data_IF_231805317302
#
_entry.id   IF_231805317302
#
_cell.length_a   1.000
_cell.length_b   1.000
_cell.length_c   1.000
_cell.angle_alpha   90.00
_cell.angle_beta   90.00
_cell.angle_gamma   90.00
#
_symmetry.space_group_name_H-M   'P 1'
#
loop_
_entity.id
_entity.type
_entity.pdbx_description
1 polymer ?
#
# COMPACT_ATOMS: atom_id res chain seq x y z
N UNK A 1 6.47 -28.70 -15.24
CA UNK A 1 7.32 -29.42 -14.08
C UNK A 1 7.79 -28.74 -13.34
N UNK A 2 7.55 -29.10 -11.54
CA UNK A 2 7.69 -28.35 -10.85
C UNK A 2 8.85 -27.75 -10.65
N UNK A 3 8.90 -26.26 -10.70
CA UNK A 3 10.21 -25.62 -10.71
C UNK A 3 10.67 -25.01 -8.97
N UNK A 4 11.73 -24.96 -9.28
CA UNK A 4 12.48 -24.17 -8.00
C UNK A 4 13.46 -23.03 -8.52
N UNK A 5 12.79 -22.57 -6.92
CA UNK A 5 13.36 -20.96 -7.08
C UNK A 5 15.01 -21.18 -7.18
N UNK A 6 16.00 -20.09 -7.45
CA UNK A 6 17.47 -19.70 -7.54
C UNK A 6 17.65 -18.33 -7.36
N UNK A 7 18.70 -17.88 -6.73
CA UNK A 7 19.63 -16.58 -6.49
C UNK A 7 20.81 -16.69 -7.68
N UNK A 8 21.09 -15.67 -7.33
CA UNK A 8 22.31 -15.29 -8.18
C UNK A 8 22.92 -13.91 -7.91
N UNK A 9 24.06 -14.42 -6.78
CA UNK A 9 24.77 -13.51 -6.35
C UNK A 9 25.85 -12.50 -7.41
N UNK A 10 25.52 -11.38 -8.20
CA UNK A 10 26.05 -10.55 -9.49
C UNK A 10 26.95 -9.66 -8.68
N UNK A 11 28.75 -10.11 -8.83
CA UNK A 11 30.05 -9.33 -8.58
C UNK A 11 30.26 -9.04 -9.54
N UNK A 12 30.50 -7.65 -9.92
CA UNK A 12 31.36 -6.50 -11.08
C UNK A 12 32.91 -7.71 -10.47
N UNK A 13 33.50 -7.90 -11.67
CA UNK A 13 34.76 -8.38 -11.71
C UNK A 13 35.87 -7.14 -11.14
N UNK A 14 35.54 -5.92 -11.98
CA UNK A 14 36.22 -4.48 -11.68
C UNK A 14 35.28 -4.11 -10.14
N UNK A 15 36.75 -3.24 -9.36
CA UNK A 15 35.52 -2.31 -8.12
C UNK A 15 35.33 -1.09 -8.91
N UNK A 16 36.26 -0.42 -9.91
CA UNK A 16 35.67 0.83 -10.61
C UNK A 16 34.51 0.79 -11.37
N UNK A 17 34.01 -0.26 -11.97
CA UNK A 17 33.12 -0.63 -12.74
C UNK A 17 32.28 1.24 -13.22
N UNK A 18 31.42 1.31 -11.60
CA UNK A 18 30.33 2.15 -12.09
C UNK A 18 31.16 3.47 -12.08
N UNK A 19 32.50 3.77 -11.87
CA UNK A 19 33.20 4.87 -12.53
C UNK A 19 33.63 5.18 -13.94
N UNK A 20 34.15 4.28 -13.99
CA UNK A 20 34.87 4.05 -15.26
C UNK A 20 34.55 3.15 -16.56
N UNK A 21 33.73 2.63 -16.69
CA UNK A 21 32.94 1.72 -17.51
C UNK A 21 32.98 1.96 -18.89
N UNK A 22 33.46 1.49 -19.90
CA UNK A 22 34.08 1.32 -21.03
C UNK A 22 32.47 1.46 -21.98
N UNK A 23 32.61 1.77 -23.53
CA UNK A 23 31.52 1.92 -23.83
C UNK A 23 30.77 0.58 -24.20
N UNK A 24 31.87 -0.56 -24.38
CA UNK A 24 31.55 -1.72 -24.77
C UNK A 24 31.44 -2.52 -23.19
N UNK A 25 31.58 -2.58 -22.03
CA UNK A 25 30.96 -2.69 -21.45
C UNK A 25 29.66 -2.42 -20.96
N UNK A 26 29.35 -1.22 -21.54
CA UNK A 26 28.13 -0.53 -20.85
C UNK A 26 26.89 -1.25 -22.36
N UNK A 27 27.61 -2.01 -23.54
CA UNK A 27 26.41 -2.41 -24.43
C UNK A 27 26.40 -3.64 -23.97
N UNK A 28 27.29 -4.70 -23.25
CA UNK A 28 27.46 -5.63 -22.89
C UNK A 28 26.29 -5.86 -21.39
N UNK A 29 26.16 -4.70 -20.66
CA UNK A 29 25.47 -4.43 -19.88
C UNK A 29 23.53 -4.42 -19.93
N UNK A 30 23.43 -3.64 -21.71
CA UNK A 30 22.26 -3.59 -22.02
C UNK A 30 22.10 -4.56 -22.18
N UNK A 31 23.04 -5.94 -22.89
CA UNK A 31 22.46 -7.06 -23.11
C UNK A 31 22.04 -8.07 -22.42
N UNK A 32 22.85 -7.72 -20.86
CA UNK A 32 22.51 -8.58 -19.61
C UNK A 32 21.16 -8.00 -19.60
N UNK A 33 20.49 -6.72 -19.58
CA UNK A 33 19.46 -6.12 -19.39
C UNK A 33 18.32 -6.86 -19.83
N UNK A 34 18.66 -7.08 -21.57
CA UNK A 34 17.50 -7.40 -22.48
C UNK A 34 17.46 -8.88 -22.32
N UNK A 35 18.46 -9.65 -21.89
CA UNK A 35 18.14 -11.09 -21.47
C UNK A 35 17.86 -11.20 -20.88
N UNK A 36 17.79 -10.41 -19.25
CA UNK A 36 17.10 -10.96 -17.98
C UNK A 36 15.64 -10.70 -18.21
N UNK A 37 15.15 -9.32 -18.80
CA UNK A 37 13.75 -8.49 -19.07
C UNK A 37 13.15 -10.00 -20.05
N UNK A 38 13.41 -10.65 -21.02
CA UNK A 38 13.00 -11.62 -21.48
C UNK A 38 12.20 -12.82 -20.91
N UNK A 39 13.05 -12.84 -19.65
CA UNK A 39 12.77 -14.02 -18.70
C UNK A 39 12.01 -13.71 -17.52
N UNK A 40 11.78 -11.94 -17.70
CA UNK A 40 10.71 -11.78 -16.61
C UNK A 40 9.34 -11.18 -17.37
N UNK A 41 9.50 -11.00 -18.71
CA UNK A 41 8.29 -11.47 -19.57
C UNK A 41 7.87 -12.89 -19.62
N UNK A 42 8.50 -13.69 -19.93
CA UNK A 42 8.07 -15.50 -19.94
C UNK A 42 7.88 -15.92 -18.47
N UNK A 43 7.73 -15.30 -17.84
CA UNK A 43 7.88 -15.68 -15.84
C UNK A 43 9.05 -16.25 -15.14
N UNK A 44 9.90 -16.32 -16.21
CA UNK A 44 11.37 -17.18 -15.17
C UNK A 44 11.91 -16.22 -14.30
N UNK A 45 12.30 -15.04 -14.67
CA UNK A 45 12.78 -13.67 -13.73
C UNK A 45 11.34 -13.59 -12.36
N UNK A 46 11.91 -13.36 -11.17
CA UNK A 46 11.18 -13.48 -10.35
C UNK A 46 11.36 -11.90 -10.01
N UNK A 47 12.93 -11.69 -10.04
CA UNK A 47 12.90 -9.91 -9.66
C UNK A 47 14.40 -10.01 -10.27
N UNK A 48 15.01 -8.82 -10.11
CA UNK A 48 16.20 -8.49 -10.73
C UNK A 48 16.63 -6.87 -10.17
N UNK A 49 18.14 -7.15 -9.71
CA UNK A 49 18.58 -5.29 -9.71
C UNK A 49 19.54 -5.09 -8.88
N UNK A 50 20.15 -4.21 -9.67
CA UNK A 50 21.58 -3.69 -8.82
C UNK A 50 21.67 -3.06 -7.81
N UNK A 51 22.53 -3.13 -6.38
CA UNK A 51 22.32 -1.99 -5.81
C UNK A 51 22.94 -0.88 -5.72
N UNK A 52 22.16 -0.46 -5.64
CA UNK A 52 22.70 1.50 -5.83
C UNK A 52 23.74 2.32 -5.44
N UNK A 53 24.50 1.56 -4.31
CA UNK A 53 25.75 2.15 -3.73
C UNK A 53 27.41 1.22 -4.23
N UNK A 54 26.85 0.10 -4.94
CA UNK A 54 27.64 -0.57 -5.54
C UNK A 54 27.74 -1.49 -7.08
N UNK A 55 28.82 -1.80 -7.48
CA UNK A 55 28.28 -2.41 -8.88
C UNK A 55 27.86 -3.67 -8.98
N UNK A 56 27.42 -4.17 -7.77
CA UNK A 56 26.68 -5.79 -7.28
C UNK A 56 25.46 -5.95 -7.96
N UNK A 57 24.83 -7.19 -7.97
CA UNK A 57 23.46 -7.60 -8.21
C UNK A 57 22.43 -8.29 -7.66
N UNK A 58 21.30 -8.96 -7.63
CA UNK A 58 20.39 -9.82 -6.68
C UNK A 58 19.44 -10.02 -8.11
N UNK A 59 19.90 -11.49 -8.15
CA UNK A 59 18.66 -11.71 -9.45
C UNK A 59 18.27 -13.41 -8.61
N UNK A 60 16.54 -13.14 -8.70
CA UNK A 60 15.96 -14.45 -8.02
C UNK A 60 15.66 -14.69 -9.58
N UNK A 61 15.49 -15.89 -9.62
CA UNK A 61 14.32 -16.69 -10.91
C UNK A 61 14.26 -18.38 -10.82
N UNK A 62 12.80 -18.85 -11.63
CA UNK A 62 12.97 -19.86 -11.57
C UNK A 62 13.39 -21.04 -12.69
N UNK A 63 13.95 -21.78 -12.32
CA UNK A 63 14.18 -23.47 -13.29
C UNK A 63 13.37 -24.47 -12.60
N UNK A 64 13.54 -25.53 -13.57
CA UNK A 64 13.07 -26.92 -13.06
C UNK A 64 14.49 -27.79 -13.03
N UNK A 65 15.59 -27.23 -12.85
CA UNK A 65 16.45 -28.13 -12.90
C UNK A 65 18.06 -27.52 -12.32
N UNK A 66 18.72 -28.22 -11.32
CA UNK A 66 20.32 -26.91 -10.93
C UNK A 66 20.79 -26.91 -12.42
N UNK A 67 20.61 -28.13 -13.31
CA UNK A 67 21.53 -28.16 -14.52
C UNK A 67 21.11 -26.44 -15.74
N UNK A 68 19.69 -26.51 -15.65
CA UNK A 68 18.91 -25.37 -16.02
C UNK A 68 19.04 -24.18 -15.49
N UNK A 69 19.31 -23.91 -14.49
CA UNK A 69 19.51 -23.07 -13.44
C UNK A 69 21.12 -22.78 -13.89
N UNK A 70 21.76 -23.27 -13.87
CA UNK A 70 23.08 -23.34 -14.28
C UNK A 70 23.31 -22.75 -15.68
N UNK A 71 22.96 -23.32 -16.91
CA UNK A 71 22.55 -22.98 -18.22
C UNK A 71 22.27 -21.52 -18.01
N UNK A 72 21.13 -20.83 -17.25
CA UNK A 72 20.38 -19.57 -17.65
C UNK A 72 21.94 -18.68 -17.17
N UNK A 73 22.68 -19.05 -16.20
CA UNK A 73 23.92 -18.16 -15.84
C UNK A 73 24.86 -17.94 -16.97
N UNK A 74 25.21 -19.21 -17.10
CA UNK A 74 26.49 -19.02 -18.39
C UNK A 74 25.93 -18.65 -19.69
N UNK A 75 24.48 -18.12 -19.59
CA UNK A 75 24.03 -17.97 -21.30
C UNK A 75 24.01 -15.91 -20.88
N UNK A 76 24.23 -15.49 -19.39
CA UNK A 76 24.12 -14.03 -19.57
C UNK A 76 25.32 -13.08 -20.37
N UNK A 77 25.34 -12.56 -21.20
CA UNK A 77 25.59 -11.68 -21.96
C UNK A 77 27.00 -10.78 -20.90
N UNK A 78 26.93 -10.86 -19.82
CA UNK A 78 27.78 -9.88 -18.83
C UNK A 78 28.50 -10.94 -18.25
N UNK A 79 27.72 -12.05 -17.91
CA UNK A 79 28.48 -12.89 -17.59
C UNK A 79 30.06 -13.71 -18.85
N UNK A 80 29.37 -14.06 -19.66
CA UNK A 80 29.57 -14.62 -21.17
C UNK A 80 31.24 -13.45 -21.27
N UNK A 81 30.98 -12.02 -21.05
CA UNK A 81 31.72 -11.34 -21.29
C UNK A 81 32.79 -10.85 -19.93
N UNK A 82 32.90 -11.24 -18.91
CA UNK A 82 33.60 -10.94 -18.00
C UNK A 82 33.41 -9.80 -17.03
N UNK A 83 32.36 -9.24 -17.72
CA UNK A 83 31.48 -8.36 -16.55
C UNK A 83 31.01 -7.76 -15.56
N UNK A 84 30.40 -9.27 -15.43
CA UNK A 84 30.26 -10.10 -13.96
C UNK A 84 30.58 -11.38 -13.85
N UNK A 85 31.08 -11.61 -12.68
CA UNK A 85 30.67 -12.86 -12.23
C UNK A 85 29.48 -13.16 -11.51
N UNK A 86 28.96 -14.37 -11.22
CA UNK A 86 27.72 -15.01 -10.69
C UNK A 86 27.90 -15.92 -9.97
N UNK A 87 27.31 -16.31 -8.58
CA UNK A 87 27.17 -17.26 -7.34
C UNK A 87 26.25 -17.97 -7.43
N UNK A 88 25.72 -18.80 -7.89
CA UNK A 88 24.67 -19.42 -8.05
C UNK A 88 24.09 -20.16 -6.48
N UNK A 89 22.88 -20.36 -6.39
CA UNK A 89 22.67 -20.81 -5.18
C UNK A 89 20.88 -21.57 -5.25
N UNK A 90 20.88 -22.92 -5.16
CA UNK A 90 18.85 -22.88 -4.64
C UNK A 90 18.28 -22.21 -3.61
N UNK A 91 16.79 -21.19 -4.10
CA UNK A 91 16.97 -20.60 -3.17
C UNK A 91 15.61 -20.54 -2.66
N UNK A 92 14.81 -20.08 -1.38
CA UNK A 92 13.41 -20.24 -1.35
C UNK A 92 13.11 -19.18 -0.37
N UNK A 93 12.00 -18.05 -1.28
CA UNK A 93 11.43 -16.88 -0.39
C UNK A 93 10.31 -17.71 0.40
N UNK A 94 10.66 -17.70 1.64
CA UNK A 94 9.83 -17.69 2.91
C UNK A 94 8.37 -16.88 2.68
N UNK A 95 8.64 -15.73 2.74
CA UNK A 95 8.20 -14.27 2.95
C UNK A 95 7.85 -13.70 1.96
N UNK A 96 7.16 -13.48 1.31
CA UNK A 96 6.67 -12.24 0.08
C UNK A 96 5.75 -11.39 -0.12
N UNK A 97 5.66 -9.98 -0.58
CA UNK A 97 4.40 -9.32 -0.01
C UNK A 97 3.11 -10.01 -1.49
N UNK A 98 3.59 -10.31 -2.36
CA UNK A 98 2.52 -11.04 -3.43
C UNK A 98 1.53 -11.88 -2.75
N UNK A 99 2.44 -12.28 -1.78
CA UNK A 99 1.36 -14.05 -1.21
C UNK A 99 1.25 -13.40 0.28
N UNK A 100 0.67 -11.81 0.34
CA UNK A 100 -0.12 -11.69 1.50
C UNK A 100 -1.62 -11.83 0.85
N UNK A 101 -2.43 -12.13 1.90
CA UNK A 101 -4.22 -12.67 1.46
C UNK A 101 -4.52 -11.29 1.32
N UNK A 102 -5.61 -11.08 0.09
CA UNK A 102 -6.13 -10.05 -0.08
C UNK A 102 -6.86 -9.54 1.09
N UNK A 103 -6.59 -8.28 1.15
CA UNK A 103 -6.93 -7.43 2.63
C UNK A 103 -8.15 -6.87 2.56
N UNK A 104 -8.78 -6.87 1.23
CA UNK A 104 -10.57 -6.74 0.95
C UNK A 104 -11.34 -8.18 1.13
N UNK A 105 -12.80 -8.27 1.23
CA UNK A 105 -13.59 -8.89 1.12
C UNK A 105 -13.57 -9.32 0.11
N UNK A 106 -13.70 -11.09 -0.52
CA UNK A 106 -13.64 -11.50 -2.04
C UNK A 106 -15.18 -11.37 -2.37
N UNK A 107 -16.00 -11.58 -1.65
CA UNK A 107 -17.38 -11.53 -2.16
C UNK A 107 -18.26 -10.25 -0.82
N UNK A 108 -17.95 -9.15 -0.67
CA UNK A 108 -18.75 -8.15 0.24
C UNK A 108 -20.34 -8.02 0.01
N UNK A 109 -20.90 -8.31 1.01
CA UNK A 109 -22.21 -8.45 0.82
C UNK A 109 -22.81 -6.52 0.67
N UNK A 110 -24.12 -6.41 0.46
CA UNK A 110 -24.71 -5.38 0.00
C UNK A 110 -25.34 -4.10 1.48
N UNK A 111 -24.22 -4.41 2.23
CA UNK A 111 -24.51 -3.77 3.51
C UNK A 111 -23.79 -2.84 3.89
N UNK A 112 -24.37 -1.81 3.86
CA UNK A 112 -24.26 0.03 3.79
C UNK A 112 -24.37 0.99 4.72
N UNK A 113 -23.31 1.48 5.44
CA UNK A 113 -23.26 2.51 6.56
C UNK A 113 -23.15 4.01 5.84
N UNK A 114 -24.56 4.66 5.76
CA UNK A 114 -24.67 6.02 4.82
C UNK A 114 -24.68 6.85 6.41
N UNK A 115 -23.63 8.22 6.24
CA UNK A 115 -23.92 9.62 6.68
C UNK A 115 -24.37 10.72 5.85
N UNK A 116 -25.12 11.04 5.63
CA UNK A 116 -25.34 12.70 5.67
C UNK A 116 -25.51 13.55 6.24
N UNK A 117 -24.65 14.75 6.49
CA UNK A 117 -23.71 15.88 7.46
C UNK A 117 -24.10 17.13 6.40
N UNK A 118 -24.35 18.56 6.88
CA UNK A 118 -24.32 19.61 5.62
C UNK A 118 -23.72 20.76 7.19
N UNK A 119 -22.62 21.27 6.55
CA UNK A 119 -21.80 22.58 7.63
C UNK A 119 -21.79 23.65 6.75
N UNK A 120 -22.02 25.13 8.08
CA UNK A 120 -21.77 26.07 7.18
C UNK A 120 -19.91 26.31 7.31
N UNK A 121 -19.06 25.62 6.18
CA UNK A 121 -17.95 26.39 6.47
C UNK A 121 -17.63 26.41 4.37
N UNK A 122 -16.04 27.00 4.25
CA UNK A 122 -15.77 26.76 3.09
C UNK A 122 -15.46 25.08 2.58
N UNK A 123 -15.96 24.80 0.98
CA UNK A 123 -15.27 23.29 0.98
C UNK A 123 -13.81 22.80 1.27
N UNK A 124 -12.50 23.89 1.11
CA UNK A 124 -11.23 23.93 1.15
C UNK A 124 -11.29 23.57 3.43
N UNK A 125 -11.90 24.24 3.78
CA UNK A 125 -11.66 23.85 5.46
C UNK A 125 -12.27 21.86 6.08
N UNK A 126 -13.49 22.04 5.08
CA UNK A 126 -14.27 20.69 5.20
C UNK A 126 -12.93 19.85 4.72
N UNK A 127 -12.34 19.70 3.45
CA UNK A 127 -11.63 19.58 2.83
C UNK A 127 -10.36 18.80 3.77
N UNK A 128 -9.69 19.88 4.21
CA UNK A 128 -8.46 19.64 4.96
C UNK A 128 -8.99 18.97 6.46
N UNK A 129 -9.83 18.95 7.13
CA UNK A 129 -10.33 18.57 8.06
C UNK A 129 -10.27 17.16 8.29
N UNK A 130 -10.67 16.54 6.93
CA UNK A 130 -10.35 14.77 6.61
C UNK A 130 -8.93 14.86 5.89
N UNK A 131 -8.46 15.87 5.57
CA UNK A 131 -7.05 15.21 4.79
C UNK A 131 -5.58 15.66 5.49
N UNK A 132 -5.88 16.25 6.46
CA UNK A 132 -4.28 16.83 7.14
C UNK A 132 -4.38 16.63 8.86
N UNK A 133 -3.48 15.87 9.08
CA UNK A 133 -3.42 16.26 10.86
C UNK A 133 -4.05 16.50 11.48
N UNK A 134 -3.54 17.91 11.23
CA UNK A 134 -4.15 18.99 12.25
C UNK A 134 -6.47 18.99 12.29
N UNK A 135 -6.48 18.78 10.66
CA UNK A 135 -8.00 18.53 10.27
C UNK A 135 -8.61 17.63 11.18
N UNK A 136 -8.09 15.65 11.04
CA UNK A 136 -8.27 15.08 11.95
C UNK A 136 -8.35 14.96 13.56
N UNK A 137 -7.14 15.78 14.13
CA UNK A 137 -6.90 16.20 15.68
C UNK A 137 -8.05 16.99 16.18
N UNK A 138 -9.16 17.86 15.31
CA UNK A 138 -10.28 18.48 15.69
C UNK A 138 -11.07 18.11 16.02
N UNK A 139 -11.30 17.01 15.53
CA UNK A 139 -12.55 16.28 15.97
C UNK A 139 -12.95 14.65 15.67
N UNK A 140 -11.71 14.13 15.08
CA UNK A 140 -12.17 12.58 14.77
C UNK A 140 -11.49 11.95 15.56
N UNK A 141 -9.74 12.05 16.18
CA UNK A 141 -8.87 11.06 17.17
C UNK A 141 -8.36 12.48 17.48
N UNK A 142 -7.03 11.75 18.13
CA UNK A 142 -5.73 12.60 19.35
C UNK A 142 -4.93 13.29 18.54
N UNK A 143 -4.92 12.04 17.02
CA UNK A 143 -3.36 11.85 16.82
C UNK A 143 -3.78 11.16 15.30
N UNK A 144 -3.28 11.53 14.33
CA UNK A 144 -2.71 11.00 12.74
C UNK A 144 -1.65 10.94 11.62
N UNK A 145 -1.21 9.68 11.10
CA UNK A 145 -0.75 9.72 9.74
C UNK A 145 -1.97 10.04 8.59
N UNK A 146 -1.17 10.86 8.09
CA UNK A 146 -1.77 11.24 6.93
C UNK A 146 -0.88 11.47 5.49
N UNK A 147 -0.90 10.55 4.47
CA UNK A 147 -0.08 11.06 3.02
C UNK A 147 -1.21 10.88 2.11
N UNK A 148 -1.29 12.60 1.68
CA UNK A 148 -2.67 12.26 0.80
C UNK A 148 -1.78 12.23 -0.68
N UNK A 149 -1.59 11.05 -0.92
CA UNK A 149 -1.09 10.32 -2.42
C UNK A 149 -2.10 8.69 -2.08
N UNK A 150 -2.52 8.16 -3.35
CA UNK A 150 -2.74 7.09 -3.46
C UNK A 150 -1.74 5.49 -2.74
N UNK A 151 -2.12 5.15 -2.07
CA UNK A 151 -1.46 4.03 -1.09
C UNK A 151 -0.48 4.29 -0.06
N UNK A 152 -0.77 5.49 0.23
CA UNK A 152 -0.38 6.38 1.59
C UNK A 152 -1.39 6.21 2.83
N UNK A 153 -0.42 6.36 4.25
CA UNK A 153 -1.02 6.27 4.81
C UNK A 153 -2.20 6.97 5.23
N UNK A 154 -3.24 6.18 5.67
CA UNK A 154 -4.61 7.03 6.34
C UNK A 154 -4.82 6.46 7.28
N UNK A 155 -4.07 6.83 8.80
CA UNK A 155 -4.27 5.82 9.91
C UNK A 155 -4.48 7.05 10.89
N UNK A 156 -5.12 6.76 11.52
CA UNK A 156 -6.20 7.43 12.79
C UNK A 156 -6.11 7.00 14.15
N UNK A 157 -5.27 7.58 15.33
CA UNK A 157 -4.75 6.79 16.15
C UNK A 157 -6.45 7.33 17.53
N UNK A 158 -6.79 6.35 17.90
CA UNK A 158 -7.72 6.42 19.19
C UNK A 158 -7.36 6.16 20.66
N UNK A 159 -6.10 5.54 20.72
CA UNK A 159 -5.18 5.15 22.17
C UNK A 159 -4.01 5.58 22.08
N UNK A 160 -3.22 6.29 22.68
CA UNK A 160 -2.17 7.02 22.90
C UNK A 160 -1.04 5.89 24.00
N UNK A 161 -1.76 4.74 24.39
CA UNK A 161 -0.91 4.31 25.37
C UNK A 161 -0.83 2.77 25.03
N UNK A 162 -1.68 2.03 24.29
CA UNK A 162 -0.93 1.37 23.27
C UNK A 162 -0.15 1.08 22.51
N UNK A 163 0.10 -0.25 22.04
CA UNK A 163 1.18 -0.72 21.63
C UNK A 163 0.84 -0.18 19.69
N UNK A 164 2.07 0.09 19.09
CA UNK A 164 2.14 0.48 17.62
C UNK A 164 1.47 -1.06 16.72
N UNK A 165 0.55 -0.38 15.91
CA UNK A 165 0.13 -1.71 15.39
C UNK A 165 -1.66 -1.94 15.73
N UNK A 166 -1.92 -1.13 17.32
CA UNK A 166 -3.14 -1.24 17.63
C UNK A 166 -3.72 -0.32 17.89
N UNK A 167 -3.11 0.80 18.15
CA UNK A 167 -3.58 2.19 18.55
C UNK A 167 -4.85 2.89 17.52
N UNK A 168 -5.28 2.39 16.77
CA UNK A 168 -5.90 3.24 15.92
C UNK A 168 -6.33 2.30 14.65
N UNK A 169 -6.34 3.11 13.05
CA UNK A 169 -6.87 2.48 12.06
C UNK A 169 -5.32 2.46 11.41
N UNK A 170 -4.25 1.61 12.02
CA UNK A 170 -2.69 1.58 11.89
C UNK A 170 -2.72 0.23 10.47
N UNK A 171 -1.74 0.72 9.28
CA UNK A 171 -1.71 0.25 8.06
C UNK A 171 -3.04 0.44 7.03
N UNK A 172 -3.99 1.41 7.96
CA UNK A 172 -4.97 1.38 6.58
C UNK A 172 -4.51 2.75 5.82
N UNK A 173 -5.09 2.94 4.28
CA UNK A 173 -4.54 3.60 3.48
C UNK A 173 -5.27 4.34 2.24
N UNK A 174 -4.78 5.77 1.61
CA UNK A 174 -5.42 6.09 0.62
C UNK A 174 -5.87 5.45 -0.18
N UNK A 175 -7.04 5.30 -0.83
CA UNK A 175 -7.18 4.00 -1.81
C UNK A 175 -7.52 5.09 -2.99
N UNK A 176 -8.04 6.20 -3.08
CA UNK A 176 -8.24 7.27 -4.19
C UNK A 176 -8.84 8.61 -4.06
N UNK A 177 -8.71 9.66 -4.79
CA UNK A 177 -9.06 10.96 -4.41
C UNK A 177 -9.23 11.60 -5.28
N UNK A 178 -10.61 12.51 -5.49
CA UNK A 178 -10.46 13.69 -6.57
C UNK A 178 -10.53 14.84 -5.00
N UNK A 179 -9.39 16.08 -5.13
CA UNK A 179 -9.60 16.96 -4.61
C UNK A 179 -10.32 18.05 -4.11
N UNK A 180 -11.05 18.01 -3.00
CA UNK A 180 -12.35 18.85 -2.74
C UNK A 180 -13.40 17.68 -3.25
N UNK A 181 -13.54 17.13 -4.27
CA UNK A 181 -14.68 15.97 -4.10
C UNK A 181 -14.86 14.93 -3.60
N UNK A 182 -14.25 13.72 -3.71
CA UNK A 182 -13.85 12.66 -2.94
C UNK A 182 -12.78 12.23 -2.13
N UNK A 183 -13.32 11.45 -1.28
CA UNK A 183 -12.11 10.50 -1.03
C UNK A 183 -12.24 9.64 -0.35
N UNK A 184 -11.26 8.25 -0.66
CA UNK A 184 -11.78 6.98 -0.19
C UNK A 184 -10.37 6.16 0.56
N UNK A 185 -10.68 5.77 1.49
CA UNK A 185 -9.64 4.81 2.01
C UNK A 185 -9.85 3.66 2.53
N UNK A 186 -8.79 2.61 2.96
CA UNK A 186 -9.42 1.55 3.51
C UNK A 186 -9.55 1.78 4.83
N UNK A 187 -10.46 0.63 5.82
CA UNK A 187 -10.63 0.94 7.01
C UNK A 187 -10.26 -0.85 7.73
N UNK A 188 -9.84 -0.86 9.02
CA UNK A 188 -9.80 -1.68 9.74
C UNK A 188 -10.67 -2.17 10.75
N UNK A 189 -11.44 -3.23 11.30
CA UNK A 189 -11.81 -3.63 12.54
C UNK A 189 -11.05 -3.28 13.91
N UNK A 190 -11.64 -3.25 14.86
CA UNK A 190 -11.37 -2.97 16.33
C UNK A 190 -10.25 -4.24 16.88
N UNK A 191 -8.51 -4.00 17.25
CA UNK A 191 -8.13 -4.77 17.36
C UNK A 191 -8.91 -6.05 18.10
N UNK A 192 -10.21 -5.76 19.22
CA UNK A 192 -10.43 -7.29 19.90
C UNK A 192 -11.03 -8.44 18.22
N UNK A 193 -11.39 -7.83 16.82
CA UNK A 193 -11.51 -8.88 15.97
C UNK A 193 -10.08 -9.04 14.41
N UNK A 194 -9.08 -9.58 15.75
CA UNK A 194 -7.77 -9.70 14.69
C UNK A 194 -7.81 -10.19 13.84
N UNK A 195 -8.90 -11.27 12.86
CA UNK A 195 -9.30 -11.81 11.86
C UNK A 195 -9.69 -10.74 10.20
N UNK A 196 -10.31 -10.17 11.02
CA UNK A 196 -11.48 -9.09 10.60
C UNK A 196 -10.82 -7.70 10.32
N UNK A 197 -9.76 -7.80 11.12
CA UNK A 197 -8.81 -6.04 11.50
C UNK A 197 -8.12 -6.49 10.23
N UNK A 198 -7.44 -7.58 9.26
CA UNK A 198 -6.64 -8.13 8.44
C UNK A 198 -7.48 -7.93 6.66
N UNK A 199 -8.99 -8.28 6.74
CA UNK A 199 -9.89 -8.04 5.70
C UNK A 199 -10.53 -6.10 5.90
N UNK A 200 -9.27 -5.53 5.59
CA UNK A 200 -10.09 -4.20 5.62
C UNK A 200 -11.36 -3.70 4.49
N UNK A 201 -12.11 -3.26 4.95
CA UNK A 201 -13.19 -2.72 4.65
C UNK A 201 -12.74 -1.18 3.84
N UNK A 202 -13.90 -0.55 3.13
CA UNK A 202 -13.55 0.79 1.95
C UNK A 202 -14.78 1.80 2.99
N UNK A 203 -13.82 3.21 2.87
CA UNK A 203 -14.79 4.27 3.45
C UNK A 203 -14.65 5.25 2.60
N UNK A 204 -15.75 5.98 1.48
CA UNK A 204 -16.19 6.87 0.87
C UNK A 204 -16.68 7.96 1.38
N UNK A 205 -15.76 9.00 1.13
CA UNK A 205 -16.37 10.77 1.53
C UNK A 205 -16.36 11.52 -0.17
N UNK A 206 -17.55 11.82 0.14
CA UNK A 206 -17.72 12.59 -0.93
C UNK A 206 -18.36 14.36 -0.35
N UNK A 207 -17.86 15.48 -1.05
CA UNK A 207 -17.86 16.70 -0.28
C UNK A 207 -18.49 17.28 -2.04
N UNK A 208 -19.54 18.14 -1.45
CA UNK A 208 -20.48 19.11 -2.69
C UNK A 208 -21.06 20.21 -1.58
N UNK A 209 -20.31 21.14 -2.49
CA UNK A 209 -20.99 22.87 -2.05
C UNK A 209 -21.98 22.77 -2.69
N UNK A 210 -23.32 22.83 -1.62
CA UNK A 210 -24.92 23.35 -1.93
C UNK A 210 -25.33 24.53 -2.27
N UNK A 211 -26.59 24.86 -3.02
CA UNK A 211 -27.14 26.37 -3.46
C UNK A 211 -26.65 27.58 -2.53
N UNK A 212 -27.20 26.92 -1.30
CA UNK A 212 -27.19 28.11 0.09
C UNK A 212 -26.04 27.92 0.78
N UNK A 213 -24.54 27.45 0.13
CA UNK A 213 -23.64 27.74 0.66
C UNK A 213 -23.01 26.86 1.39
N UNK A 214 -23.82 26.01 1.87
CA UNK A 214 -23.30 24.75 2.91
C UNK A 214 -22.31 23.77 2.02
N UNK A 215 -21.54 23.15 3.14
CA UNK A 215 -21.16 21.51 2.29
C UNK A 215 -21.64 20.87 2.56
N UNK A 216 -22.12 19.90 2.17
CA UNK A 216 -22.15 18.44 2.13
C UNK A 216 -21.45 17.54 2.09
N UNK A 217 -21.55 16.87 3.19
CA UNK A 217 -20.25 15.83 3.36
C UNK A 217 -21.20 14.13 3.61
N UNK A 218 -20.76 13.08 2.40
CA UNK A 218 -21.85 11.75 2.46
C UNK A 218 -20.47 11.10 2.55
N UNK A 219 -20.61 10.12 3.73
CA UNK A 219 -19.87 9.21 4.47
C UNK A 219 -20.71 7.76 4.04
N UNK A 220 -20.16 6.69 3.37
CA UNK A 220 -20.41 5.42 2.65
C UNK A 220 -19.02 4.71 3.29
N UNK A 221 -19.48 3.55 4.02
CA UNK A 221 -18.70 2.36 4.23
C UNK A 221 -19.10 1.16 3.65
N UNK A 222 -18.53 0.79 3.27
CA UNK A 222 -19.00 -1.00 2.19
C UNK A 222 -18.22 -1.90 2.55
N UNK A 223 -18.10 -3.14 1.79
CA UNK A 223 -17.19 -4.51 2.59
C UNK A 223 -17.30 -5.23 3.55
N UNK A 224 -18.25 -5.52 3.78
CA UNK A 224 -18.78 -5.94 5.11
C UNK A 224 -18.72 -7.57 4.49
N UNK A 225 -19.17 -8.16 5.00
CA UNK A 225 -18.72 -9.90 4.33
C UNK A 225 -20.05 -10.80 5.36
N UNK A 226 -20.32 -11.81 5.42
CA UNK A 226 -21.05 -12.69 6.54
C UNK A 226 -20.90 -12.79 7.33
N UNK A 227 -21.27 -13.02 8.54
CA UNK A 227 -21.42 -13.95 9.92
C UNK A 227 -20.88 -13.23 11.45
N UNK A 228 -21.42 -13.56 12.39
CA UNK A 228 -21.79 -13.01 13.07
C UNK A 228 -20.57 -12.07 13.84
N UNK A 229 -19.13 -12.34 13.58
CA UNK A 229 -18.35 -11.22 13.82
C UNK A 229 -18.40 -10.03 13.10
N UNK A 230 -18.89 -10.40 11.59
CA UNK A 230 -19.16 -9.12 10.52
C UNK A 230 -20.43 -8.58 11.16
N UNK A 231 -21.44 -8.89 11.63
CA UNK A 231 -22.69 -8.57 12.29
C UNK A 231 -22.17 -7.32 12.83
N UNK A 232 -21.48 -7.86 14.32
CA UNK A 232 -21.10 -7.00 15.82
C UNK A 232 -20.05 -5.95 14.82
N UNK A 233 -19.05 -6.18 14.08
CA UNK A 233 -18.27 -5.34 13.37
C UNK A 233 -18.95 -4.19 12.36
N UNK A 234 -19.67 -4.47 11.76
CA UNK A 234 -20.78 -3.64 11.33
C UNK A 234 -21.69 -2.64 12.42
N UNK A 235 -21.94 -2.83 13.55
CA UNK A 235 -23.10 -2.73 14.20
C UNK A 235 -21.87 -1.28 15.25
N UNK A 236 -20.69 -1.89 15.55
CA UNK A 236 -19.78 -0.82 16.08
C UNK A 236 -19.42 -0.47 15.42
N UNK A 237 -19.60 -0.45 13.97
CA UNK A 237 -19.06 1.02 12.83
C UNK A 237 -20.18 1.82 12.67
N UNK A 238 -21.60 1.15 12.62
CA UNK A 238 -22.85 2.44 12.50
C UNK A 238 -22.36 3.44 14.24
N UNK A 239 -22.47 2.87 15.58
CA UNK A 239 -22.86 3.64 16.66
C UNK A 239 -20.99 4.51 16.43
N UNK A 240 -19.81 3.93 16.23
CA UNK A 240 -19.06 4.86 15.81
C UNK A 240 -18.61 6.07 14.96
N UNK A 241 -19.29 5.43 13.66
CA UNK A 241 -19.61 6.72 12.64
C UNK A 241 -20.60 7.56 13.21
N UNK A 242 -21.54 7.61 13.77
CA UNK A 242 -22.67 8.36 14.41
C UNK A 242 -21.52 9.35 15.18
N UNK A 243 -21.13 8.53 16.02
CA UNK A 243 -20.09 9.88 16.86
C UNK A 243 -19.16 10.73 16.23
N UNK A 244 -18.27 10.24 15.29
CA UNK A 244 -17.77 11.03 14.31
C UNK A 244 -18.15 11.66 13.91
N UNK A 245 -19.04 11.90 13.31
CA UNK A 245 -20.21 13.12 12.44
C UNK A 245 -20.91 13.42 13.41
N UNK A 246 -20.84 13.71 14.29
CA UNK A 246 -22.23 14.18 15.67
C UNK A 246 -20.33 15.04 15.85
N UNK A 247 -19.32 14.96 16.58
CA UNK A 247 -18.20 15.54 16.55
C UNK A 247 -17.90 16.95 15.42
N UNK A 248 -17.84 16.11 14.42
CA UNK A 248 -17.86 16.87 12.88
C UNK A 248 -18.41 17.98 13.01
N UNK A 249 -19.43 17.91 13.02
CA UNK A 249 -20.77 18.97 13.42
C UNK A 249 -20.49 19.93 14.43
N UNK A 250 -20.25 19.48 15.29
CA UNK A 250 -19.65 20.46 16.95
C UNK A 250 -18.65 21.41 16.14
N UNK A 251 -17.64 20.61 15.41
CA UNK A 251 -16.53 21.30 15.43
C UNK A 251 -16.67 22.74 14.43
N UNK A 252 -17.55 22.87 13.64
CA UNK A 252 -18.01 23.60 12.40
C UNK A 252 -19.50 24.23 13.13
N UNK A 253 -20.11 23.97 13.96
CA UNK A 253 -20.79 24.57 14.77
C UNK A 253 -20.06 25.70 16.05
N UNK A 254 -19.26 25.07 16.83
CA UNK A 254 -18.65 26.01 16.99
C UNK A 254 -17.53 27.50 16.87
N UNK A 255 -16.88 26.72 15.59
CA UNK A 255 -16.05 27.77 15.30
C UNK A 255 -16.69 28.97 14.08
N UNK A 256 -18.13 28.82 14.97
CA UNK A 256 -18.94 30.47 14.06
C UNK A 256 -19.23 31.28 15.60
N UNK A 257 -18.39 31.30 16.58
CA UNK A 257 -18.72 31.76 17.60
C UNK A 257 -17.24 33.00 17.90
N UNK A 258 -17.49 34.19 17.22
CA UNK A 258 -16.77 35.52 17.38
C UNK A 258 -15.81 35.38 17.06
#
# INVERSE_FOLDING_TARGET
METKEYVILLRATRPTFLKDASNDEKATVAEHYEYWKERFNSGILVLAGPYLDRPDGIIIFNAATPEDAAGILRQDPAILAGVFEGELHPFYTSLHQKDSPPQHVENPTDRLIRYEVHVQATLDEVWRAWTTVEGVKSFFAFDARIEMKIGGAYEIYFDSEERGGLRGSEGCQVLSFLPKEMLSFSWNAPPEYPEIRERRTRVILNFRQLQDGRIRVNLAHYGFDTGEKWDAVWNYFNIAWSHVMDQFLRRFAEGHRE
#
